data_IF_749150585287
#
_entry.id   IF_749150585287
#
_cell.length_a   1.000
_cell.length_b   1.000
_cell.length_c   1.000
_cell.angle_alpha   90.00
_cell.angle_beta   90.00
_cell.angle_gamma   90.00
#
_symmetry.space_group_name_H-M   'P 1'
#
loop_
_entity.id
_entity.type
_entity.pdbx_description
1 polymer ?
#
# COMPACT_ATOMS: atom_id res chain seq x y z
N UNK A 1 -6.92 1.85 30.67
CA UNK A 1 -6.17 1.64 29.90
C UNK A 1 -6.80 0.65 28.95
N UNK A 2 -7.47 -0.83 29.68
CA UNK A 2 -7.65 -1.21 28.90
C UNK A 2 -8.89 -0.74 27.44
N UNK A 3 -9.68 0.33 27.51
CA UNK A 3 -10.22 0.83 26.55
C UNK A 3 -9.83 1.92 25.54
N UNK A 4 -7.88 1.71 25.81
CA UNK A 4 -7.42 2.06 24.69
C UNK A 4 -6.42 0.83 23.91
N UNK A 5 -6.09 -0.32 24.57
CA UNK A 5 -5.37 -1.34 23.78
C UNK A 5 -6.06 -2.14 22.57
N UNK A 6 -7.42 -2.13 22.17
CA UNK A 6 -7.80 -1.99 20.97
C UNK A 6 -7.26 -1.18 20.17
N UNK A 7 -6.98 0.06 20.20
CA UNK A 7 -6.26 0.95 19.57
C UNK A 7 -4.88 0.87 19.42
N UNK A 8 -4.22 0.32 20.57
CA UNK A 8 -3.05 0.31 19.85
C UNK A 8 -2.67 -1.06 19.37
N UNK A 9 -3.64 -1.87 19.57
CA UNK A 9 -3.61 -2.97 18.97
C UNK A 9 -3.23 -3.27 17.53
N UNK A 10 -3.71 -2.32 17.16
CA UNK A 10 -4.03 -1.51 15.62
C UNK A 10 -2.76 -1.14 15.07
N UNK A 11 -2.10 -0.24 15.86
CA UNK A 11 -1.01 0.30 16.02
C UNK A 11 0.23 -0.54 15.69
N UNK A 12 0.35 -1.62 17.03
CA UNK A 12 1.52 -2.36 17.06
C UNK A 12 1.36 -3.58 15.55
N UNK A 13 0.06 -3.56 15.46
CA UNK A 13 -0.12 -4.34 14.22
C UNK A 13 0.67 -3.58 13.11
N UNK A 14 0.23 -2.63 12.82
CA UNK A 14 1.10 -2.04 11.29
C UNK A 14 2.24 -1.29 11.81
N UNK A 15 3.18 -1.39 13.09
CA UNK A 15 3.89 -1.12 13.39
C UNK A 15 5.23 -2.49 12.97
N UNK A 16 4.08 -3.99 13.74
CA UNK A 16 4.92 -4.94 13.32
C UNK A 16 4.92 -5.50 11.81
N UNK A 17 4.14 -4.90 10.81
CA UNK A 17 3.78 -5.23 9.60
C UNK A 17 5.28 -4.55 8.60
N UNK A 18 5.13 -3.10 8.98
CA UNK A 18 6.34 -2.45 8.83
C UNK A 18 7.95 -2.61 9.18
N UNK A 19 8.35 -3.63 10.21
CA UNK A 19 9.19 -3.78 10.79
C UNK A 19 9.67 -5.26 10.61
N UNK A 20 8.69 -6.15 10.28
CA UNK A 20 8.62 -7.30 9.57
C UNK A 20 9.73 -7.85 8.50
N UNK A 21 10.01 -6.97 7.47
CA UNK A 21 10.79 -7.09 6.22
C UNK A 21 12.10 -6.40 6.97
N UNK A 22 13.42 -6.91 6.13
CA UNK A 22 14.57 -6.36 6.61
C UNK A 22 14.50 -4.78 5.65
N UNK A 23 13.68 -5.00 4.48
CA UNK A 23 13.49 -3.56 4.13
C UNK A 23 12.37 -3.64 3.68
N UNK A 24 11.59 -2.37 3.92
CA UNK A 24 10.11 -2.07 3.78
C UNK A 24 9.82 -1.67 3.06
N UNK A 25 8.76 -2.62 2.61
CA UNK A 25 7.74 -2.24 1.31
C UNK A 25 7.53 -1.09 1.09
N UNK A 26 8.00 0.27 0.68
CA UNK A 26 7.52 1.27 0.37
C UNK A 26 5.92 1.56 -0.07
N UNK A 27 5.72 0.60 -1.15
CA UNK A 27 4.08 0.50 -1.78
C UNK A 27 3.43 0.25 -0.51
N UNK A 28 3.64 -0.03 0.66
CA UNK A 28 2.83 -0.45 2.19
C UNK A 28 2.66 0.71 2.56
N UNK A 29 3.23 2.01 2.45
CA UNK A 29 3.13 2.78 3.32
C UNK A 29 1.63 3.77 3.66
N UNK A 30 1.23 4.26 2.18
CA UNK A 30 -0.53 4.32 2.40
C UNK A 30 -1.21 3.84 2.52
N UNK A 31 -1.16 2.59 2.16
CA UNK A 31 -2.25 1.54 2.73
C UNK A 31 -2.57 1.49 3.89
N UNK A 32 -1.44 0.91 4.50
CA UNK A 32 -1.49 1.01 6.27
C UNK A 32 -2.09 2.38 6.73
N UNK A 33 -1.19 4.04 6.14
CA UNK A 33 -1.61 5.03 6.64
C UNK A 33 -3.73 5.02 6.29
N UNK A 34 -3.76 4.81 5.45
CA UNK A 34 -4.94 5.77 4.91
C UNK A 34 -6.16 4.56 5.27
N UNK A 35 -5.00 3.08 6.13
CA UNK A 35 -6.15 2.51 6.71
C UNK A 35 -6.74 2.55 8.11
N UNK A 36 -5.56 2.70 8.99
CA UNK A 36 -4.86 3.49 10.43
C UNK A 36 -6.05 4.59 10.46
N UNK A 37 -6.36 5.29 9.74
CA UNK A 37 -7.02 7.10 9.93
C UNK A 37 -8.39 6.48 9.49
N UNK A 38 -8.98 6.11 8.09
CA UNK A 38 -10.05 5.42 8.29
C UNK A 38 -10.93 4.67 8.54
N UNK A 39 -9.90 3.85 9.40
CA UNK A 39 -10.67 2.69 10.04
C UNK A 39 -10.92 2.45 11.43
N UNK A 40 -8.97 2.41 11.93
CA UNK A 40 -8.82 2.04 13.30
C UNK A 40 -9.15 3.11 14.36
N UNK A 41 -8.48 4.55 13.47
CA UNK A 41 -8.75 5.89 14.39
C UNK A 41 -10.11 6.36 14.27
N UNK A 42 -10.50 6.21 13.49
CA UNK A 42 -12.49 6.71 13.45
C UNK A 42 -12.80 6.36 14.86
N UNK A 43 -13.60 7.35 15.25
CA UNK A 43 -14.88 7.45 16.09
C UNK A 43 -15.72 6.13 16.09
N UNK A 44 -15.66 5.48 17.17
CA UNK A 44 -17.26 4.49 17.40
C UNK A 44 -18.09 4.98 18.22
N UNK A 45 -19.48 4.24 17.63
CA UNK A 45 -19.95 4.58 19.20
C UNK A 45 -19.67 3.87 20.18
N UNK A 46 -19.75 4.28 21.70
CA UNK A 46 -19.26 3.46 22.86
C UNK A 46 -17.61 3.75 23.47
N UNK A 47 -16.99 4.62 22.42
CA UNK A 47 -15.75 5.37 23.02
C UNK A 47 -15.70 6.12 23.97
N UNK A 48 -14.77 5.81 24.95
CA UNK A 48 -14.73 6.98 25.48
C UNK A 48 -14.07 8.26 25.69
N UNK A 49 -14.62 8.94 26.27
CA UNK A 49 -13.63 10.21 26.15
C UNK A 49 -12.48 10.48 25.89
N UNK A 50 -11.61 9.55 26.86
CA UNK A 50 -10.15 9.49 26.67
C UNK A 50 -9.91 8.55 25.12
N UNK A 51 -10.69 7.71 24.96
CA UNK A 51 -10.40 6.95 23.98
C UNK A 51 -10.61 7.67 22.42
N UNK A 52 -11.72 8.36 22.19
CA UNK A 52 -11.93 9.14 21.53
C UNK A 52 -10.87 10.31 21.14
N UNK A 53 -10.28 11.65 22.28
CA UNK A 53 -8.99 12.25 22.19
C UNK A 53 -7.88 11.52 21.79
N UNK A 54 -7.57 10.18 22.17
CA UNK A 54 -6.35 9.48 21.88
C UNK A 54 -6.43 9.48 20.62
N UNK A 55 -7.56 8.56 19.89
CA UNK A 55 -7.74 8.84 18.19
C UNK A 55 -7.72 9.58 17.75
N UNK A 56 -8.36 10.86 17.88
CA UNK A 56 -7.93 12.14 17.00
C UNK A 56 -6.80 12.66 17.58
N UNK A 57 -6.25 12.65 18.40
CA UNK A 57 -4.84 13.30 18.12
C UNK A 57 -3.70 12.13 17.18
N UNK A 58 -3.66 11.14 17.50
CA UNK A 58 -3.20 10.36 16.65
C UNK A 58 -3.01 10.02 15.26
N UNK A 59 -5.00 10.32 15.08
CA UNK A 59 -5.22 10.74 13.48
C UNK A 59 -4.37 11.72 12.70
N UNK A 60 -4.73 12.76 13.85
CA UNK A 60 -4.12 14.11 13.09
C UNK A 60 -2.79 14.29 12.88
N UNK A 61 -1.91 13.49 14.53
CA UNK A 61 -0.61 13.81 13.88
C UNK A 61 0.12 12.85 13.13
N UNK A 62 -0.74 12.02 12.71
CA UNK A 62 -0.48 10.87 11.41
C UNK A 62 -0.57 11.30 10.03
N UNK A 63 -1.60 12.08 10.49
CA UNK A 63 -1.73 12.87 9.05
C UNK A 63 -1.13 13.94 8.57
N UNK A 64 -1.03 14.38 9.34
CA UNK A 64 0.08 15.72 9.01
C UNK A 64 1.38 15.27 8.63
N UNK A 65 2.03 14.38 8.85
CA UNK A 65 3.16 13.66 8.87
C UNK A 65 3.72 12.99 7.48
N UNK A 66 2.52 12.13 7.39
CA UNK A 66 2.37 12.10 5.98
C UNK A 66 1.67 12.35 4.95
N UNK A 67 0.92 14.16 5.22
CA UNK A 67 0.93 14.53 4.32
C UNK A 67 -0.52 14.29 3.98
N UNK A 68 -1.70 13.51 3.63
CA UNK A 68 -2.53 13.01 3.55
C UNK A 68 -3.31 13.26 2.87
N UNK A 69 -3.60 14.44 3.17
CA UNK A 69 -4.49 15.53 2.54
C UNK A 69 -4.04 16.54 1.31
N UNK A 70 -2.44 16.07 1.66
CA UNK A 70 -1.94 17.39 0.39
C UNK A 70 -2.67 17.50 -1.25
N UNK A 71 -2.52 17.99 -2.16
CA UNK A 71 -3.25 17.86 -3.28
C UNK A 71 -1.68 17.20 -4.24
N UNK A 72 -0.70 17.31 -3.67
CA UNK A 72 0.26 16.25 -4.18
C UNK A 72 0.74 15.12 -3.75
N UNK A 73 0.27 14.61 -3.33
CA UNK A 73 -0.07 13.24 -2.78
C UNK A 73 0.24 11.92 -3.64
N UNK A 74 -0.30 12.04 -5.01
CA UNK A 74 -0.07 11.07 -5.84
C UNK A 74 1.44 11.39 -6.60
N UNK A 75 2.00 12.33 -6.59
CA UNK A 75 3.35 12.58 -7.17
C UNK A 75 4.52 11.90 -5.80
N UNK A 76 3.66 11.88 -4.76
CA UNK A 76 4.68 11.37 -3.87
C UNK A 76 5.59 9.77 -4.23
N UNK A 77 7.07 9.48 -3.91
CA UNK A 77 7.30 8.12 -4.12
C UNK A 77 6.38 7.63 -3.27
N UNK A 78 5.94 7.01 -2.01
CA UNK A 78 5.02 5.95 -1.55
C UNK A 78 3.81 5.96 -2.23
N UNK A 79 3.26 6.66 -2.66
CA UNK A 79 2.22 6.83 -3.72
C UNK A 79 2.23 5.94 -4.87
N UNK A 80 3.27 7.01 -5.48
CA UNK A 80 3.40 6.24 -6.93
C UNK A 80 3.63 4.51 -6.50
N UNK A 81 4.67 3.98 -5.51
CA UNK A 81 5.19 2.55 -5.50
C UNK A 81 3.45 2.00 -5.25
N UNK A 82 3.04 2.74 -4.39
CA UNK A 82 1.90 1.57 -4.26
C UNK A 82 0.71 1.37 -5.51
N UNK A 83 0.87 2.82 -6.62
CA UNK A 83 0.34 2.42 -8.14
C UNK A 83 0.83 1.62 -8.42
N UNK A 84 2.20 1.31 -8.09
CA UNK A 84 3.25 0.11 -9.09
C UNK A 84 2.36 -1.06 -8.20
N UNK A 85 2.41 -0.98 -7.43
CA UNK A 85 2.13 -2.21 -6.35
C UNK A 85 1.34 -3.07 -6.90
N UNK A 86 0.92 -4.64 -7.72
CA UNK A 86 -0.21 -5.62 -7.53
C UNK A 86 -1.24 -5.36 -6.65
N UNK A 87 -0.57 -5.68 -5.61
CA UNK A 87 -1.49 -6.23 -4.15
C UNK A 87 -2.40 -4.54 -3.94
N UNK A 88 -2.11 -3.48 -4.28
CA UNK A 88 -2.90 -2.36 -4.05
C UNK A 88 -2.89 -1.34 -5.68
N UNK A 89 -3.51 -2.31 -6.81
CA UNK A 89 -4.03 -1.76 -7.98
C UNK A 89 -5.47 -0.84 -7.33
N UNK A 90 -6.27 -1.57 -6.83
CA UNK A 90 -7.05 -0.92 -6.71
C UNK A 90 -7.53 0.09 -6.03
N UNK A 91 -6.83 0.72 -5.11
CA UNK A 91 -6.30 1.99 -4.48
C UNK A 91 -7.44 1.71 -3.64
N UNK A 92 -8.31 1.05 -2.65
CA UNK A 92 -9.35 0.77 -2.36
C UNK A 92 -9.48 1.59 -1.08
N UNK A 93 -8.16 2.03 -0.56
CA UNK A 93 -8.46 2.88 0.47
C UNK A 93 -8.22 4.33 0.22
N UNK A 94 -8.24 4.86 -0.70
CA UNK A 94 -8.42 6.40 -1.44
C UNK A 94 -9.92 6.06 -1.74
N UNK A 95 -10.83 7.55 -1.38
CA UNK A 95 -12.07 8.11 -1.91
C UNK A 95 -11.91 7.76 -3.31
N UNK A 96 -13.23 7.75 -4.28
CA UNK A 96 -13.25 7.80 -5.31
C UNK A 96 -12.97 8.63 -6.33
N UNK A 97 -13.10 10.18 -5.37
CA UNK A 97 -12.10 11.07 -6.45
C UNK A 97 -10.85 11.36 -6.12
N UNK A 98 -10.09 10.68 -5.50
CA UNK A 98 -8.78 10.49 -5.31
C UNK A 98 -8.47 9.37 -6.25
N UNK A 99 -8.97 8.58 -6.14
CA UNK A 99 -8.88 6.93 -7.13
C UNK A 99 -8.08 7.50 -8.74
N UNK A 100 -9.54 8.26 -8.96
CA UNK A 100 -9.22 8.58 -10.55
C UNK A 100 -7.92 8.90 -10.61
N UNK A 101 -7.34 10.28 -10.44
CA UNK A 101 -6.35 10.98 -10.60
C UNK A 101 -4.85 10.28 -10.07
N UNK A 102 -5.02 9.27 -9.33
CA UNK A 102 -3.90 8.82 -9.11
C UNK A 102 -3.68 7.45 -10.43
N UNK A 103 -4.82 6.93 -10.66
CA UNK A 103 -4.95 6.00 -11.65
C UNK A 103 -4.04 6.40 -13.17
N UNK A 104 -4.48 7.82 -13.37
CA UNK A 104 -3.98 8.77 -14.38
C UNK A 104 -2.49 9.23 -14.67
N UNK A 105 -2.37 9.33 -13.35
CA UNK A 105 -0.33 10.23 -12.91
C UNK A 105 0.58 8.99 -13.49
N UNK A 106 0.26 7.96 -13.51
CA UNK A 106 1.38 6.88 -13.60
C UNK A 106 1.48 7.25 -15.31
N UNK A 107 0.91 7.27 -16.36
CA UNK A 107 1.14 7.45 -17.87
C UNK A 107 1.71 8.85 -17.75
N UNK A 108 1.55 9.71 -17.10
CA UNK A 108 1.76 11.25 -17.33
C UNK A 108 3.34 11.28 -16.56
N UNK A 109 3.74 9.97 -15.71
CA UNK A 109 4.92 10.50 -15.51
C UNK A 109 5.76 9.64 -16.58
N UNK A 110 5.40 8.78 -16.88
CA UNK A 110 5.92 7.88 -17.60
C UNK A 110 6.20 8.50 -19.01
N UNK A 111 5.45 9.44 -19.44
CA UNK A 111 5.57 10.00 -20.64
C UNK A 111 6.28 11.48 -20.37
N UNK A 112 6.88 11.74 -19.50
CA UNK A 112 7.48 12.73 -18.71
C UNK A 112 8.60 12.54 -19.00
N UNK A 113 9.48 10.84 -18.18
CA UNK A 113 10.77 10.13 -18.83
C UNK A 113 11.12 10.40 -20.14
N UNK A 114 10.43 9.56 -21.25
CA UNK A 114 10.22 9.54 -22.64
C UNK A 114 11.12 10.56 -23.09
N UNK A 115 10.71 11.95 -22.52
CA UNK A 115 11.02 13.31 -23.30
C UNK A 115 12.47 13.60 -22.38
N UNK A 116 12.41 13.28 -21.20
CA UNK A 116 14.59 13.25 -20.98
C UNK A 116 15.43 12.56 -21.71
N UNK A 117 15.01 11.64 -22.13
CA UNK A 117 16.21 10.17 -22.89
C UNK A 117 16.05 10.55 -24.33
N UNK A 118 16.12 12.28 -24.88
CA UNK A 118 16.45 12.31 -26.09
C UNK A 118 17.72 13.09 -26.40
N UNK A 119 18.13 13.53 -25.16
CA UNK A 119 19.57 13.86 -25.08
C UNK A 119 20.21 13.31 -24.41
N UNK A 120 20.91 12.54 -24.91
CA UNK A 120 22.79 11.75 -24.95
C UNK A 120 23.06 10.62 -25.31
N UNK A 121 23.09 10.96 -26.00
CA UNK A 121 24.07 9.04 -27.31
C UNK A 121 25.12 9.45 -27.11
N UNK A 122 25.44 8.57 -25.82
CA UNK A 122 27.18 8.36 -25.20
C UNK A 122 27.33 6.79 -24.99
N UNK A 123 27.24 5.83 -25.68
CA UNK A 123 27.68 4.62 -25.51
C UNK A 123 28.40 3.89 -24.37
N UNK A 124 28.12 3.18 -23.72
CA UNK A 124 28.68 2.06 -22.74
C UNK A 124 28.08 1.21 -22.75
N UNK A 125 29.01 0.35 -23.48
CA UNK A 125 28.88 -1.83 -23.41
C UNK A 125 28.99 -2.10 -22.16
N UNK A 126 28.49 -2.97 -21.69
CA UNK A 126 28.79 -3.95 -20.28
C UNK A 126 28.09 -5.33 -20.40
N UNK A 127 28.92 -6.15 -21.03
CA UNK A 127 28.58 -7.70 -21.32
C UNK A 127 28.24 -8.29 -19.70
N UNK A 128 27.07 -8.80 -19.31
CA UNK A 128 26.97 -9.44 -17.91
C UNK A 128 26.20 -10.71 -18.00
N UNK A 129 27.04 -11.74 -18.29
CA UNK A 129 26.68 -13.17 -18.52
C UNK A 129 25.70 -14.01 -17.58
N UNK A 130 25.13 -14.57 -18.71
CA UNK A 130 23.45 -15.16 -17.95
C UNK A 130 24.24 -16.73 -16.96
N UNK A 131 23.83 -16.67 -16.13
CA UNK A 131 23.79 -18.22 -15.61
C UNK A 131 22.57 -18.49 -14.65
N UNK A 132 21.48 -19.33 -14.85
CA UNK A 132 20.53 -19.86 -14.16
C UNK A 132 21.11 -20.86 -13.28
N UNK A 133 19.96 -20.76 -12.00
CA UNK A 133 20.01 -21.89 -12.01
C UNK A 133 18.47 -22.18 -10.90
N UNK A 134 17.43 -23.03 -11.99
CA UNK A 134 16.29 -22.97 -11.52
C UNK A 134 16.40 -24.03 -9.93
N UNK A 135 15.71 -23.87 -9.16
CA UNK A 135 15.22 -25.09 -7.98
C UNK A 135 14.06 -24.72 -8.00
N UNK A 136 13.54 -25.50 -8.80
CA UNK A 136 11.82 -25.94 -7.92
C UNK A 136 11.36 -26.39 -6.59
N UNK A 137 10.50 -25.99 -6.26
CA UNK A 137 9.98 -26.49 -4.68
C UNK A 137 8.74 -26.59 -4.58
N UNK A 138 8.53 -28.14 -4.79
CA UNK A 138 7.33 -28.57 -5.11
C UNK A 138 6.08 -27.91 -3.24
N UNK A 139 4.80 -27.16 -4.12
CA UNK A 139 4.12 -26.71 -3.13
C UNK A 139 3.12 -28.25 -2.42
N UNK A 140 3.62 -28.78 -1.36
CA UNK A 140 2.75 -30.01 -1.08
C UNK A 140 1.66 -28.76 -0.34
N UNK A 141 0.57 -29.39 -0.68
CA UNK A 141 -1.09 -28.84 0.39
C UNK A 141 -0.69 -29.31 2.04
N UNK A 142 -0.55 -27.96 2.39
CA UNK A 142 -1.21 -28.47 3.90
C UNK A 142 -2.41 -27.47 3.87
N UNK A 143 -3.67 -28.33 4.17
CA UNK A 143 -4.90 -27.42 4.72
C UNK A 143 -4.62 -26.04 5.63
N UNK A 144 -4.90 -25.18 5.35
CA UNK A 144 -4.85 -24.04 5.62
C UNK A 144 -5.92 -23.57 6.43
N UNK A 145 -5.79 -24.16 7.64
CA UNK A 145 -6.31 -23.10 9.12
C UNK A 145 -5.80 -21.49 9.17
N UNK A 146 -7.05 -20.78 8.88
CA UNK A 146 -6.92 -19.38 8.00
C UNK A 146 -5.97 -18.60 8.97
N UNK A 147 -4.82 -18.48 8.95
CA UNK A 147 -4.01 -17.68 9.50
C UNK A 147 -4.34 -16.19 8.77
N UNK A 148 -4.78 -15.51 9.29
CA UNK A 148 -5.46 -14.14 8.81
C UNK A 148 -4.09 -13.32 9.45
N UNK A 149 -3.52 -13.06 7.70
CA UNK A 149 -2.19 -12.26 8.12
C UNK A 149 -2.35 -10.50 8.53
N UNK A 150 -1.32 -10.09 9.17
CA UNK A 150 -1.26 -9.07 10.02
C UNK A 150 -1.80 -7.87 9.05
N UNK A 151 -0.96 -8.42 7.60
CA UNK A 151 -2.22 -7.33 6.47
C UNK A 151 -3.32 -7.12 5.99
N UNK A 152 -4.13 -8.54 6.29
CA UNK A 152 -5.84 -8.71 6.25
C UNK A 152 -6.46 -8.29 7.45
N UNK A 153 -5.76 -8.31 8.75
CA UNK A 153 -6.04 -7.14 9.27
C UNK A 153 -6.33 -6.08 9.54
N UNK A 154 -4.97 -5.29 9.31
CA UNK A 154 -4.80 -3.86 8.84
C UNK A 154 -5.99 -3.39 7.36
N UNK A 155 -5.74 -4.03 6.58
CA UNK A 155 -6.30 -3.83 5.45
C UNK A 155 -7.83 -4.25 4.94
N UNK A 156 -8.25 -5.31 5.61
CA UNK A 156 -9.02 -5.69 5.33
C UNK A 156 -9.24 -7.12 4.42
N UNK A 157 -10.89 -7.71 4.22
CA UNK A 157 -10.81 -8.44 3.25
C UNK A 157 -10.46 -8.40 2.06
N UNK A 158 -10.43 -7.20 1.37
CA UNK A 158 -10.08 -6.37 0.29
C UNK A 158 -8.55 -6.40 -0.63
N UNK A 159 -7.80 -6.67 0.71
CA UNK A 159 -6.16 -6.69 0.80
C UNK A 159 -5.53 -7.96 -0.76
N UNK A 160 -7.01 -8.94 -0.14
CA UNK A 160 -6.47 -10.39 -1.32
C UNK A 160 -7.28 -10.97 -2.22
N UNK A 161 -8.15 -9.49 -2.06
CA UNK A 161 -9.44 -10.01 -3.48
C UNK A 161 -8.94 -10.35 -4.72
N UNK A 162 -8.65 -10.97 -5.45
CA UNK A 162 -8.59 -10.91 -7.00
C UNK A 162 -10.04 -10.76 -7.10
N UNK A 163 -9.77 -9.32 -7.84
CA UNK A 163 -11.75 -9.29 -8.15
C UNK A 163 -11.82 -9.26 -9.85
N UNK A 164 -12.09 -10.79 -10.21
CA UNK A 164 -12.55 -10.87 -11.45
C UNK A 164 -12.31 -12.31 -11.68
N UNK A 165 -13.04 -13.16 -12.22
CA UNK A 165 -12.36 -14.81 -12.82
C UNK A 165 -12.05 -14.28 -14.39
N UNK A 166 -11.76 -13.02 -14.33
CA UNK A 166 -11.34 -12.42 -15.64
C UNK A 166 -10.20 -11.71 -16.13
N UNK A 167 -9.28 -12.40 -16.10
CA UNK A 167 -7.59 -11.90 -15.95
C UNK A 167 -7.62 -11.05 -17.01
N UNK A 168 -7.91 -10.89 -18.23
CA UNK A 168 -7.68 -10.30 -19.56
C UNK A 168 -8.34 -8.71 -18.96
N UNK A 169 -9.13 -8.13 -18.35
CA UNK A 169 -10.37 -7.33 -17.71
C UNK A 169 -9.00 -6.32 -16.34
N UNK A 170 -8.29 -7.55 -15.73
CA UNK A 170 -7.48 -7.25 -14.87
C UNK A 170 -6.65 -6.71 -15.43
N UNK A 171 -5.80 -7.57 -16.36
CA UNK A 171 -4.58 -6.96 -17.13
C UNK A 171 -4.95 -5.28 -17.72
N UNK A 172 -6.15 -5.08 -18.58
CA UNK A 172 -6.32 -4.10 -19.01
C UNK A 172 -6.51 -2.56 -17.95
N UNK A 173 -6.86 -3.12 -16.85
CA UNK A 173 -6.93 -2.18 -15.81
C UNK A 173 -5.39 -1.55 -15.17
N UNK A 174 -4.36 -2.17 -15.87
CA UNK A 174 -3.16 -1.58 -15.49
C UNK A 174 -2.55 -0.72 -17.36
N UNK A 175 -3.74 -0.50 -18.28
CA UNK A 175 -3.26 -0.35 -19.54
C UNK A 175 -3.98 1.29 -19.41
#
# INVERSE_FOLDING_TARGET
MEDVAPVLAALKCATTVMSAETEVSISSTYPITFSLINTHLMRVEGDSSKVFKFKSKVRTSLGERMKVESDDLTSTPPMIATMLDPRHKHLGFLTPTRRIPGTSKLPELAVAEDVSSTTDEASHTASGDERGTQAGVAVQGATLQRRTSAMVLLLGDNYSTTRTDDVEKEVDSFL
#
